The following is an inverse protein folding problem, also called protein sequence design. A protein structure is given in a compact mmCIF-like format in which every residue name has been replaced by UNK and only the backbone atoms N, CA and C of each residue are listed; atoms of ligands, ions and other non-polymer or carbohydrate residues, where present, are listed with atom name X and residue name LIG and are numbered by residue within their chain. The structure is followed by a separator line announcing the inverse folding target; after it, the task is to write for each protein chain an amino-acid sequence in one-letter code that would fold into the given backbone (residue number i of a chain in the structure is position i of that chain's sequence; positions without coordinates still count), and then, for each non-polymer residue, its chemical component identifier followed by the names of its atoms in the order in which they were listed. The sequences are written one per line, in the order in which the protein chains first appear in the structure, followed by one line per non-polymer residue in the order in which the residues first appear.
data_IF_791594447959
#
_entry.id   IF_791594447959
#
_cell.length_a   1.000
_cell.length_b   1.000
_cell.length_c   1.000
_cell.angle_alpha   90.00
_cell.angle_beta   90.00
_cell.angle_gamma   90.00
#
_symmetry.space_group_name_H-M   'P 1'
#
loop_
_entity.id
_entity.type
_entity.pdbx_description
1 polymer ?
#
# COMPACT_ATOMS: atom_id res chain seq x y z
N UNK A 1 -18.54 -35.34 3.31
CA UNK A 1 -19.63 -34.10 3.67
C UNK A 1 -18.99 -33.17 4.63
N UNK A 2 -18.64 -32.51 4.52
CA UNK A 2 -18.25 -30.57 4.87
C UNK A 2 -16.58 -30.66 5.12
N UNK A 3 -16.12 -30.32 4.49
CA UNK A 3 -14.79 -29.50 4.14
C UNK A 3 -15.26 -28.29 5.06
N UNK A 4 -14.72 -27.53 6.18
CA UNK A 4 -15.12 -26.41 6.32
C UNK A 4 -14.18 -25.41 5.49
N UNK A 5 -15.58 -24.97 4.87
CA UNK A 5 -15.37 -23.40 4.14
C UNK A 5 -14.97 -22.23 4.66
N UNK A 6 -14.15 -22.02 5.35
CA UNK A 6 -13.39 -20.30 5.79
C UNK A 6 -13.88 -19.45 5.02
N UNK A 7 -14.99 -18.39 5.58
CA UNK A 7 -14.75 -17.69 4.29
C UNK A 7 -14.05 -16.81 3.88
N UNK A 8 -13.63 -16.65 2.34
CA UNK A 8 -13.05 -15.64 1.97
C UNK A 8 -12.99 -14.32 2.64
N UNK A 9 -11.91 -13.75 3.16
CA UNK A 9 -11.81 -12.83 3.85
C UNK A 9 -12.15 -11.34 2.79
N UNK A 10 -12.37 -10.70 2.31
CA UNK A 10 -12.44 -9.85 1.78
C UNK A 10 -11.49 -8.40 1.85
N UNK A 11 -10.29 -8.39 1.26
CA UNK A 11 -9.61 -7.64 1.82
C UNK A 11 -9.66 -6.19 0.78
N UNK A 12 -9.79 -5.29 1.92
CA UNK A 12 -10.12 -4.02 1.55
C UNK A 12 -8.94 -3.21 1.55
N UNK A 13 -7.74 -3.18 2.23
CA UNK A 13 -6.70 -2.47 2.42
C UNK A 13 -5.60 -3.74 2.98
N UNK A 14 -4.13 -2.91 1.88
CA UNK A 14 -3.33 -3.94 2.66
C UNK A 14 -1.95 -2.88 2.51
N UNK A 15 -1.13 -3.00 3.87
CA UNK A 15 0.12 -2.49 3.63
C UNK A 15 1.00 -3.68 3.38
N UNK A 16 2.50 -3.07 2.86
CA UNK A 16 3.55 -3.80 2.24
C UNK A 16 4.61 -3.39 2.03
N UNK A 17 5.64 -3.50 1.91
CA UNK A 17 6.69 -3.18 1.13
C UNK A 17 6.94 -3.39 -0.17
N UNK A 18 7.36 -2.22 -0.91
CA UNK A 18 7.57 -2.92 -2.42
C UNK A 18 8.06 -3.38 -3.21
N UNK A 19 8.46 -4.82 -2.80
CA UNK A 19 9.11 -5.61 -3.20
C UNK A 19 7.82 -6.78 -2.80
N UNK A 20 7.38 -6.49 -2.30
CA UNK A 20 5.44 -7.40 -1.87
C UNK A 20 4.64 -6.50 -2.96
N UNK A 21 4.47 -5.80 -2.94
CA UNK A 21 3.75 -4.94 -4.09
C UNK A 21 4.39 -5.63 -5.03
N UNK A 22 5.38 -5.47 -5.86
CA UNK A 22 6.00 -6.12 -6.92
C UNK A 22 5.21 -7.13 -7.26
N UNK A 23 5.55 -8.34 -6.33
CA UNK A 23 4.87 -9.71 -6.96
C UNK A 23 3.68 -9.80 -7.11
N UNK A 24 2.88 -9.77 -6.09
CA UNK A 24 1.39 -9.22 -5.55
C UNK A 24 0.47 -8.15 -7.45
N UNK A 25 1.52 -7.37 -7.89
CA UNK A 25 0.93 -7.03 -8.93
C UNK A 25 1.48 -7.71 -10.14
N UNK A 26 2.25 -8.36 -10.22
CA UNK A 26 3.05 -9.26 -11.29
C UNK A 26 1.84 -10.23 -11.10
N UNK A 27 1.47 -10.84 -9.97
CA UNK A 27 0.56 -12.70 -9.87
C UNK A 27 -0.83 -12.17 -10.28
N UNK A 28 -1.48 -10.83 -9.93
CA UNK A 28 -2.28 -10.26 -9.90
C UNK A 28 -2.62 -10.25 -11.75
N UNK A 29 -1.24 -9.84 -12.57
CA UNK A 29 -1.36 -9.36 -14.15
C UNK A 29 -1.47 -11.17 -14.71
N UNK A 30 -0.74 -11.74 -14.36
CA UNK A 30 -0.58 -13.26 -14.81
C UNK A 30 -1.58 -13.78 -14.50
N UNK A 31 -2.92 -13.97 -13.58
CA UNK A 31 -3.53 -14.68 -13.21
C UNK A 31 -4.82 -14.35 -13.54
N UNK A 32 -4.98 -13.43 -14.72
CA UNK A 32 -6.08 -12.45 -15.10
C UNK A 32 -7.04 -12.33 -13.66
N UNK A 33 -5.99 -12.27 -12.23
CA UNK A 33 -6.87 -12.51 -11.10
C UNK A 33 -7.47 -10.80 -10.53
N UNK A 34 -8.70 -10.11 -10.91
CA UNK A 34 -9.25 -8.96 -10.24
C UNK A 34 -9.09 -8.92 -8.88
N UNK A 35 -8.46 -8.02 -7.94
CA UNK A 35 -8.64 -7.99 -6.37
C UNK A 35 -9.11 -6.83 -6.58
N UNK A 36 -10.59 -6.47 -6.68
CA UNK A 36 -11.45 -5.79 -6.73
C UNK A 36 -12.11 -5.08 -5.74
N UNK A 37 -11.75 -6.21 -4.45
CA UNK A 37 -11.92 -5.65 -3.35
C UNK A 37 -11.41 -4.92 -2.75
N UNK A 38 -9.79 -4.75 -2.79
CA UNK A 38 -8.88 -3.51 -2.81
C UNK A 38 -9.17 -2.29 -3.24
N UNK A 39 -9.24 -1.67 -2.24
CA UNK A 39 -9.52 -0.27 -1.98
C UNK A 39 -8.30 1.03 -1.64
N UNK A 40 -7.76 0.22 -1.00
CA UNK A 40 -6.20 1.15 -0.25
C UNK A 40 -4.78 0.11 -0.30
N UNK A 41 -3.80 0.86 -1.04
CA UNK A 41 -2.81 0.15 -0.75
C UNK A 41 -1.58 1.56 0.07
N UNK A 42 -0.91 0.74 0.95
CA UNK A 42 -0.02 1.49 1.59
C UNK A 42 1.08 1.16 1.52
N UNK A 43 1.68 1.46 1.48
CA UNK A 43 3.67 0.68 1.10
C UNK A 43 4.65 1.60 2.36
N UNK A 44 5.59 1.22 2.88
CA UNK A 44 6.39 1.76 3.60
C UNK A 44 7.94 0.84 3.50
N UNK A 45 8.82 1.52 4.18
CA UNK A 45 10.16 -0.02 4.46
C UNK A 45 10.85 0.22 3.61
N UNK A 46 10.81 1.10 2.42
CA UNK A 46 11.74 0.55 1.12
C UNK A 46 11.19 2.20 -0.13
N UNK A 47 12.04 2.20 -1.18
CA UNK A 47 11.49 3.01 -1.92
C UNK A 47 10.43 2.76 -2.90
N UNK A 48 9.55 3.45 -2.74
CA UNK A 48 8.49 2.77 -3.98
C UNK A 48 8.66 3.62 -5.22
N UNK A 49 8.75 2.95 -6.21
CA UNK A 49 9.46 3.79 -7.63
C UNK A 49 8.17 4.01 -8.31
N UNK A 50 8.17 5.41 -8.92
CA UNK A 50 7.01 5.47 -9.92
C UNK A 50 6.73 4.81 -10.66
N UNK A 51 7.16 3.71 -11.31
CA UNK A 51 6.90 2.56 -12.17
C UNK A 51 6.34 1.71 -11.25
N UNK A 52 6.51 1.20 -10.48
CA UNK A 52 5.84 0.14 -9.74
C UNK A 52 4.35 1.14 -9.06
N UNK A 53 4.63 2.48 -8.94
CA UNK A 53 2.97 2.90 -8.20
C UNK A 53 2.36 2.86 -9.57
N UNK A 54 2.51 3.41 -10.65
CA UNK A 54 2.16 3.16 -12.30
C UNK A 54 1.48 1.63 -12.24
N UNK A 55 2.10 0.83 -12.22
CA UNK A 55 1.47 -0.46 -12.70
C UNK A 55 0.51 -0.96 -11.45
N UNK A 56 1.16 -0.72 -10.47
CA UNK A 56 -0.13 -0.70 -9.17
C UNK A 56 -1.59 -0.19 -9.51
N UNK A 57 -1.53 0.80 -9.75
CA UNK A 57 -2.91 2.08 -10.22
C UNK A 57 -3.46 1.37 -11.98
N UNK A 58 -3.04 0.75 -12.59
CA UNK A 58 -3.57 0.12 -13.97
C UNK A 58 -3.95 -1.15 -13.55
N UNK A 59 -3.28 -2.16 -12.15
CA UNK A 59 -3.10 -3.09 -12.08
C UNK A 59 -4.60 -3.39 -11.07
N UNK A 60 -4.76 -2.77 -10.22
CA UNK A 60 -6.23 -2.26 -9.35
C UNK A 60 -6.78 -1.28 -9.95
N UNK A 61 -7.85 -0.98 -10.93
CA UNK A 61 -8.60 -0.19 -11.19
C UNK A 61 -9.94 0.60 -10.15
N UNK A 62 -9.87 -0.36 -9.26
CA UNK A 62 -10.94 0.33 -7.97
C UNK A 62 -9.87 0.71 -6.57
N UNK A 63 -8.18 1.16 -6.62
CA UNK A 63 -7.77 2.21 -5.72
C UNK A 63 -8.30 3.01 -6.14
N UNK A 64 -8.75 3.69 -4.47
CA UNK A 64 -9.11 4.88 -4.11
C UNK A 64 -8.12 5.50 -3.29
N UNK A 65 -6.87 4.89 -2.71
CA UNK A 65 -5.67 5.28 -2.46
C UNK A 65 -4.31 4.18 -3.06
N UNK A 66 -2.93 4.96 -3.27
CA UNK A 66 -2.03 4.58 -2.95
C UNK A 66 -1.48 5.61 -2.72
N UNK A 67 -0.51 5.21 -1.44
CA UNK A 67 0.42 5.74 -0.29
C UNK A 67 1.35 5.17 0.49
N UNK A 68 1.98 6.28 -0.08
CA UNK A 68 3.72 6.07 0.85
C UNK A 68 4.00 6.99 1.87
N UNK A 69 4.28 5.51 3.14
CA UNK A 69 4.11 6.13 4.11
C UNK A 69 5.91 5.53 4.83
N UNK A 70 6.26 6.72 5.41
CA UNK A 70 7.76 6.83 5.98
C UNK A 70 7.74 6.38 7.23
N UNK A 71 8.66 5.72 7.51
CA UNK A 71 9.05 5.43 9.26
C UNK A 71 10.00 4.35 8.98
N UNK A 72 10.65 4.65 10.55
CA UNK A 72 11.98 3.91 10.54
C UNK A 72 11.81 2.59 11.63
N UNK A 73 12.69 2.12 11.65
CA UNK A 73 12.52 0.92 13.03
C UNK A 73 13.00 1.67 14.33
N UNK A 74 13.83 2.51 14.15
CA UNK A 74 14.00 3.46 15.79
C UNK A 74 13.26 4.36 16.07
N UNK A 75 11.79 4.69 14.73
CA UNK A 75 10.99 5.56 15.00
C UNK A 75 9.72 4.73 15.81
N UNK A 76 9.68 3.96 15.97
CA UNK A 76 8.61 2.54 16.40
C UNK A 76 7.58 2.89 15.86
N UNK A 77 7.16 3.24 14.50
CA UNK A 77 6.03 3.65 13.69
C UNK A 77 5.86 4.79 12.80
N UNK A 78 4.62 5.22 12.23
CA UNK A 78 5.30 5.47 11.03
C UNK A 78 5.30 7.34 11.55
N UNK A 79 5.93 8.08 10.76
CA UNK A 79 6.80 9.20 11.01
C UNK A 79 5.87 10.38 10.23
N UNK A 80 5.78 10.08 8.86
CA UNK A 80 4.63 10.68 8.57
C UNK A 80 3.68 9.87 7.03
N UNK A 81 2.79 10.10 7.07
CA UNK A 81 1.23 9.40 6.76
C UNK A 81 0.38 10.13 5.72
N UNK A 82 0.67 10.19 4.53
CA UNK A 82 -0.29 10.72 3.27
C UNK A 82 -2.07 10.12 4.33
N UNK A 83 -2.99 10.87 3.64
CA UNK A 83 -4.62 11.12 3.91
C UNK A 83 -4.68 9.56 3.15
N UNK A 84 -5.71 9.31 3.80
CA UNK A 84 -6.13 7.46 3.37
C UNK A 84 -6.89 7.49 2.29
N UNK A 85 -7.44 8.73 1.91
CA UNK A 85 -8.47 8.64 0.46
C UNK A 85 -7.68 9.50 -0.58
N UNK A 86 -6.10 9.57 -0.75
CA UNK A 86 -5.93 9.90 -2.20
C UNK A 86 -4.83 8.98 -2.67
N UNK A 87 -4.26 9.21 -3.49
CA UNK A 87 -2.90 8.95 -4.36
C UNK A 87 -1.83 9.61 -4.42
N UNK A 88 -1.23 8.76 -3.25
CA UNK A 88 0.04 9.85 -2.92
C UNK A 88 1.24 9.03 -2.86
N UNK A 89 2.71 8.97 -3.88
CA UNK A 89 3.36 7.93 -3.70
C UNK A 89 4.34 8.84 -4.19
N UNK A 90 4.45 10.39 -4.46
CA UNK A 90 5.65 11.14 -4.73
C UNK A 90 6.16 11.34 -3.62
N UNK A 91 5.45 11.96 -2.13
CA UNK A 91 6.00 12.57 -1.55
C UNK A 91 4.82 11.14 -0.28
N UNK A 92 5.87 11.40 1.25
CA UNK A 92 5.10 10.76 2.22
C UNK A 92 4.04 11.31 3.20
N UNK A 93 3.80 12.59 2.61
CA UNK A 93 2.82 13.13 3.30
C UNK A 93 3.10 13.77 4.66
N UNK A 94 2.03 13.76 5.35
CA UNK A 94 2.23 14.88 6.52
C UNK A 94 2.81 13.77 8.07
N UNK A 95 3.61 14.57 8.90
CA UNK A 95 3.84 14.47 10.59
C UNK A 95 3.18 13.70 11.23
N UNK A 96 2.92 12.75 11.41
CA UNK A 96 2.26 11.59 12.63
C UNK A 96 1.80 12.55 13.35
N UNK A 97 0.61 12.36 14.18
CA UNK A 97 0.71 13.47 15.62
C UNK A 97 1.90 12.71 16.81
N UNK A 98 1.91 13.84 17.46
CA UNK A 98 3.33 14.09 18.35
C UNK A 98 4.64 14.10 17.65
N UNK A 99 4.78 14.01 16.22
CA UNK A 99 5.86 14.06 15.26
C UNK A 99 6.01 15.23 15.23
N UNK A 100 7.43 16.35 15.52
CA UNK A 100 8.24 16.99 15.01
C UNK A 100 9.51 16.55 13.67
N UNK A 101 8.82 17.43 12.94
CA UNK A 101 10.32 17.28 11.77
C UNK A 101 11.39 18.48 11.27
N UNK A 102 12.29 18.52 11.55
CA UNK A 102 12.88 19.59 10.57
C UNK A 102 13.92 19.17 9.74
N UNK A 103 13.94 19.77 8.92
CA UNK A 103 14.73 19.88 7.30
C UNK A 103 15.96 20.98 7.59
N UNK A 104 16.80 20.33 7.43
CA UNK A 104 18.24 21.59 7.95
C UNK A 104 18.66 22.15 5.76
#
# INVERSE_FOLDING_TARGET
MRLFSLPVLQVTALTCFPTRLRNLVQYARSADRRLNTVLHIAVAGGVLSEQLAGLSLSTFGNLRSLRYIYGMSESNGAICVPPRDVVCYTDVGWPCAMVEIKVN
#
